data_IF_021984343589
#
_entry.id   IF_021984343589
#
_cell.length_a   1.000
_cell.length_b   1.000
_cell.length_c   1.000
_cell.angle_alpha   90.00
_cell.angle_beta   90.00
_cell.angle_gamma   90.00
#
_symmetry.space_group_name_H-M   'P 1'
#
loop_
_entity.id
_entity.type
_entity.pdbx_description
1 polymer ?
#
# COMPACT_ATOMS: atom_id res chain seq x y z
N UNK A 1 -5.48 1.01 41.39
CA UNK A 1 -6.86 0.75 41.76
C UNK A 1 -6.78 -0.49 43.04
N UNK A 2 -5.46 -0.81 43.35
CA UNK A 2 -5.37 -2.13 44.02
C UNK A 2 -6.07 -2.05 45.61
N UNK A 3 -6.15 -0.78 46.10
CA UNK A 3 -6.47 -0.71 47.84
C UNK A 3 -7.80 -0.98 47.88
N UNK A 4 -9.12 -0.83 47.04
CA UNK A 4 -10.64 -1.51 47.18
C UNK A 4 -10.34 -3.08 47.03
N UNK A 5 -9.32 -3.74 47.11
CA UNK A 5 -9.70 -5.38 47.26
C UNK A 5 -8.98 -5.48 48.50
N UNK A 6 -7.72 -5.25 48.76
CA UNK A 6 -7.00 -6.09 49.80
C UNK A 6 -7.57 -5.19 51.23
N UNK A 7 -7.86 -4.12 51.44
CA UNK A 7 -8.16 -3.52 52.61
C UNK A 7 -9.82 -4.15 52.73
N UNK A 8 -10.45 -4.21 52.37
CA UNK A 8 -11.79 -5.09 52.77
C UNK A 8 -11.63 -6.66 52.57
N UNK A 9 -10.66 -7.29 52.32
CA UNK A 9 -10.65 -8.93 52.82
C UNK A 9 -9.97 -9.22 53.39
N UNK A 10 -8.44 -7.59 53.52
CA UNK A 10 -7.59 -8.25 55.06
C UNK A 10 -8.53 -8.08 56.29
N UNK A 11 -9.53 -6.61 56.54
CA UNK A 11 -10.46 -6.36 57.59
C UNK A 11 -11.50 -7.54 57.49
N UNK A 12 -11.72 -8.38 56.56
CA UNK A 12 -12.66 -9.23 56.80
C UNK A 12 -12.36 -10.54 57.19
N UNK A 13 -10.62 -10.74 57.00
CA UNK A 13 -10.32 -12.03 56.89
C UNK A 13 -9.86 -12.11 58.93
N UNK A 14 -9.66 -10.66 59.27
CA UNK A 14 -8.65 -10.29 60.87
C UNK A 14 -10.49 -10.27 61.47
N UNK A 15 -11.57 -9.71 60.78
CA UNK A 15 -12.64 -9.89 61.35
C UNK A 15 -13.03 -10.88 61.64
N UNK A 16 -13.19 -11.82 60.69
CA UNK A 16 -13.54 -13.41 60.86
C UNK A 16 -12.82 -14.16 61.53
N UNK A 17 -11.50 -13.86 62.30
CA UNK A 17 -11.02 -14.76 62.83
C UNK A 17 -11.67 -14.16 64.03
N UNK A 18 -11.79 -13.05 64.61
CA UNK A 18 -12.15 -12.46 65.79
C UNK A 18 -13.31 -12.83 65.94
N UNK A 19 -14.13 -12.81 65.24
CA UNK A 19 -15.63 -13.42 65.26
C UNK A 19 -15.79 -14.86 65.90
N UNK A 20 -14.68 -15.74 65.16
CA UNK A 20 -14.51 -17.43 65.39
C UNK A 20 -14.23 -17.23 66.89
N UNK A 21 -13.23 -16.63 67.17
CA UNK A 21 -12.91 -16.28 68.83
C UNK A 21 -14.03 -15.96 69.72
N UNK A 22 -14.73 -15.01 69.09
CA UNK A 22 -16.02 -14.48 70.29
C UNK A 22 -17.12 -16.00 70.22
N UNK A 23 -17.12 -16.66 69.17
CA UNK A 23 -18.79 -17.64 68.81
C UNK A 23 -18.50 -18.86 68.79
N UNK A 24 -17.12 -19.30 68.76
CA UNK A 24 -16.56 -20.76 69.63
C UNK A 24 -15.74 -20.52 70.49
N UNK A 25 -15.31 -19.64 71.12
CA UNK A 25 -14.21 -19.60 72.04
C UNK A 25 -14.57 -18.04 73.39
N UNK A 26 -14.27 -18.28 74.66
CA UNK A 26 -14.63 -17.08 74.95
C UNK A 26 -13.70 -15.42 74.73
N UNK A 27 -13.62 -15.36 73.77
CA UNK A 27 -12.94 -14.34 73.32
C UNK A 27 -11.57 -14.06 73.63
N UNK A 28 -10.88 -14.28 74.04
CA UNK A 28 -9.82 -14.52 74.73
C UNK A 28 -8.43 -15.55 74.21
N UNK A 29 -9.26 -16.63 73.82
CA UNK A 29 -8.52 -17.57 73.35
C UNK A 29 -7.37 -17.69 72.97
N UNK A 30 -7.45 -16.51 71.93
CA UNK A 30 -6.62 -16.44 70.61
C UNK A 30 -5.29 -15.40 71.10
N UNK A 31 -5.39 -15.06 72.39
CA UNK A 31 -4.42 -14.42 72.81
C UNK A 31 -3.78 -15.32 73.59
N UNK A 32 -3.85 -16.59 74.15
CA UNK A 32 -2.91 -17.29 74.64
C UNK A 32 -2.37 -18.51 74.15
N UNK A 33 -2.78 -18.44 72.76
CA UNK A 33 -3.01 -19.71 71.96
C UNK A 33 -1.40 -19.04 71.51
N UNK A 34 -0.45 -20.13 71.23
CA UNK A 34 0.87 -19.38 70.43
C UNK A 34 1.30 -20.67 69.34
N UNK A 35 1.25 -20.91 67.98
CA UNK A 35 1.11 -19.46 67.22
C UNK A 35 -0.18 -18.53 67.44
N UNK A 36 0.11 -17.10 67.70
CA UNK A 36 -1.74 -17.00 67.38
C UNK A 36 -1.66 -16.85 66.03
N UNK A 37 -3.09 -16.98 65.51
CA UNK A 37 -3.86 -17.52 64.09
C UNK A 37 -3.74 -16.26 62.99
N UNK A 38 -3.55 -15.09 63.59
CA UNK A 38 -3.08 -13.71 62.98
C UNK A 38 -2.18 -13.52 61.85
N UNK A 39 -1.48 -14.86 61.93
CA UNK A 39 -0.36 -15.32 61.44
C UNK A 39 -1.36 -15.66 59.48
N UNK A 40 -2.13 -16.18 59.88
CA UNK A 40 -3.04 -16.32 58.77
C UNK A 40 -3.28 -15.01 57.65
N UNK A 41 -4.11 -14.56 58.00
CA UNK A 41 -4.53 -13.04 57.04
C UNK A 41 -2.76 -12.56 56.72
N UNK A 42 -2.43 -12.29 57.69
CA UNK A 42 -0.85 -11.56 57.02
C UNK A 42 -0.27 -12.42 56.33
N UNK A 43 0.07 -13.61 55.97
CA UNK A 43 0.82 -14.62 55.20
C UNK A 43 -0.36 -14.45 53.94
N UNK A 44 -1.23 -14.67 54.19
CA UNK A 44 -2.47 -15.19 52.29
C UNK A 44 -2.12 -13.66 51.84
N UNK A 45 -2.56 -12.40 52.87
CA UNK A 45 -2.57 -10.76 51.78
C UNK A 45 -1.51 -10.67 51.68
N UNK A 46 -0.08 -10.78 51.99
CA UNK A 46 1.10 -10.77 51.53
C UNK A 46 1.30 -11.23 50.27
N UNK A 47 1.08 -12.62 50.11
CA UNK A 47 1.18 -13.52 48.99
C UNK A 47 0.21 -13.35 47.86
N UNK A 48 -0.84 -12.60 48.04
CA UNK A 48 -1.76 -12.09 47.12
C UNK A 48 -1.89 -10.89 46.72
N UNK A 49 -1.56 -9.68 47.18
CA UNK A 49 -1.43 -8.41 46.85
C UNK A 49 0.16 -8.13 46.96
N UNK A 50 0.97 -8.52 47.94
CA UNK A 50 2.47 -8.16 47.78
C UNK A 50 2.92 -7.11 48.66
N UNK A 51 4.10 -6.32 48.82
CA UNK A 51 4.01 -5.46 50.10
C UNK A 51 2.90 -4.88 50.98
N UNK A 52 2.23 -3.88 50.14
CA UNK A 52 1.56 -2.95 50.29
C UNK A 52 -0.31 -3.56 51.15
N UNK A 53 -0.82 -5.06 50.20
CA UNK A 53 -1.40 -5.43 51.23
C UNK A 53 -0.72 -6.23 52.74
N UNK A 54 0.59 -6.99 52.32
CA UNK A 54 1.14 -7.44 53.60
C UNK A 54 0.82 -6.25 54.72
N UNK A 55 2.13 -5.54 54.71
CA UNK A 55 1.98 -4.28 55.54
C UNK A 55 0.45 -4.18 56.41
N UNK A 56 -0.53 -3.72 55.44
CA UNK A 56 -1.67 -3.15 55.90
C UNK A 56 -1.98 -4.17 56.48
N UNK A 57 -2.35 -5.77 56.60
CA UNK A 57 -3.08 -7.17 57.28
C UNK A 57 -2.24 -7.04 58.43
N UNK A 58 -1.13 -6.91 58.44
CA UNK A 58 -0.25 -6.81 59.84
C UNK A 58 -0.43 -5.73 60.77
N UNK A 59 -0.88 -4.67 60.20
CA UNK A 59 -1.59 -3.11 60.81
C UNK A 59 -2.44 -3.85 61.79
N UNK A 60 -3.84 -4.41 61.06
CA UNK A 60 -5.04 -4.66 61.25
C UNK A 60 -4.94 -5.52 61.98
N UNK A 61 -4.33 -6.41 61.96
CA UNK A 61 -3.83 -8.03 62.91
C UNK A 61 -3.14 -7.01 64.21
N UNK A 62 -2.44 -6.51 64.54
CA UNK A 62 -1.76 -5.84 65.03
C UNK A 62 -2.74 -5.03 66.36
N UNK A 63 -3.71 -4.29 65.63
CA UNK A 63 -4.86 -3.42 66.39
C UNK A 63 -6.10 -4.61 67.16
N UNK A 64 -5.67 -6.04 66.35
CA UNK A 64 -6.79 -6.92 66.71
C UNK A 64 -6.25 -7.51 68.04
N UNK A 65 -5.11 -7.65 67.92
CA UNK A 65 -4.58 -8.28 69.12
C UNK A 65 -4.43 -7.29 70.21
N UNK A 66 -4.26 -6.05 69.71
CA UNK A 66 -4.14 -5.23 71.30
C UNK A 66 -5.48 -5.00 71.44
N UNK A 67 -7.04 -4.93 70.92
CA UNK A 67 -8.14 -4.72 71.25
C UNK A 67 -8.54 -5.47 72.20
N UNK A 68 -7.60 -6.98 71.92
CA UNK A 68 -8.34 -8.45 72.52
C UNK A 68 -7.96 -8.81 73.76
N UNK A 69 -6.69 -8.35 73.82
CA UNK A 69 -5.67 -8.99 74.85
C UNK A 69 -4.47 -8.39 74.86
N UNK A 70 -4.20 -7.25 76.15
CA UNK A 70 -2.79 -6.82 76.45
C UNK A 70 -2.61 -7.35 77.39
N UNK A 71 -1.51 -8.42 77.69
CA UNK A 71 -0.63 -9.30 78.96
C UNK A 71 -1.03 -8.23 80.09
N UNK A 72 -1.09 -8.66 80.89
CA UNK A 72 -1.22 -7.73 81.88
C UNK A 72 0.28 -7.83 82.52
N UNK A 73 0.82 -5.78 82.60
CA UNK A 73 2.19 -6.06 83.21
C UNK A 73 1.96 -6.35 84.87
N UNK A 74 2.60 -7.65 85.07
CA UNK A 74 2.90 -7.73 86.89
C UNK A 74 3.84 -6.78 87.37
N UNK A 75 3.74 -6.60 88.38
CA UNK A 75 3.95 -5.40 89.21
C UNK A 75 5.74 -5.37 89.54
N UNK A 76 5.62 -7.00 89.21
CA UNK A 76 7.57 -7.79 89.73
C UNK A 76 8.31 -7.47 87.98
N UNK A 77 7.61 -7.15 86.82
CA UNK A 77 7.89 -7.77 85.40
C UNK A 77 8.84 -6.31 85.37
N UNK A 78 10.51 -6.66 84.64
CA UNK A 78 11.10 -5.58 84.57
C UNK A 78 10.26 -5.39 82.84
N UNK A 79 10.19 -3.91 82.82
CA UNK A 79 10.26 -3.17 81.62
C UNK A 79 10.19 -3.26 80.37
N UNK A 80 11.88 -3.70 80.05
CA UNK A 80 12.32 -4.41 79.09
C UNK A 80 11.83 -5.53 78.45
N UNK A 81 11.63 -6.40 79.45
CA UNK A 81 11.26 -7.98 79.11
C UNK A 81 9.91 -7.80 78.66
N UNK A 82 8.96 -6.91 79.72
CA UNK A 82 7.66 -7.14 78.73
C UNK A 82 7.37 -6.10 77.45
N UNK A 83 8.44 -5.05 76.94
CA UNK A 83 8.09 -4.57 75.88
C UNK A 83 8.42 -5.54 75.00
N UNK A 84 9.64 -6.13 74.90
CA UNK A 84 9.80 -7.09 74.16
C UNK A 84 9.09 -8.39 73.84
N UNK A 85 8.52 -8.48 75.32
CA UNK A 85 7.25 -9.60 74.62
C UNK A 85 5.98 -9.41 73.51
N UNK A 86 5.93 -7.88 74.10
CA UNK A 86 4.66 -7.40 73.38
C UNK A 86 4.71 -7.09 71.94
N UNK A 87 6.04 -6.48 71.31
CA UNK A 87 6.70 -6.27 70.11
C UNK A 87 7.01 -7.55 69.60
N UNK A 88 7.58 -8.45 69.84
CA UNK A 88 8.06 -9.91 69.28
C UNK A 88 6.96 -10.01 67.84
N UNK A 89 6.08 -10.11 68.46
CA UNK A 89 5.04 -10.90 67.14
C UNK A 89 4.31 -9.89 66.33
N UNK A 90 4.39 -8.81 66.20
CA UNK A 90 3.97 -7.74 65.79
C UNK A 90 5.13 -7.63 64.56
N UNK A 91 6.80 -7.33 65.35
CA UNK A 91 7.55 -7.34 64.33
C UNK A 91 8.38 -8.36 63.72
N UNK A 92 7.43 -10.00 63.87
CA UNK A 92 7.89 -11.05 63.38
C UNK A 92 6.91 -11.04 62.12
N UNK A 93 5.54 -10.99 62.49
CA UNK A 93 4.69 -10.30 61.32
C UNK A 93 4.90 -9.45 60.21
N UNK A 94 5.39 -8.40 60.52
CA UNK A 94 5.88 -7.53 59.43
C UNK A 94 7.21 -7.90 58.77
N UNK A 95 8.03 -8.41 59.59
CA UNK A 95 9.01 -8.65 59.02
C UNK A 95 8.75 -10.01 57.99
N UNK A 96 8.07 -11.09 58.03
CA UNK A 96 7.36 -11.96 56.93
C UNK A 96 6.76 -11.36 55.90
N UNK A 97 5.61 -10.11 56.19
CA UNK A 97 5.03 -9.26 55.10
C UNK A 97 6.10 -8.62 54.38
N UNK A 98 7.01 -8.16 55.08
CA UNK A 98 8.49 -7.25 54.14
C UNK A 98 8.87 -8.86 53.46
N UNK A 99 9.18 -9.57 53.26
CA UNK A 99 9.97 -11.16 52.69
C UNK A 99 9.18 -11.14 52.05
N UNK A 100 7.91 -11.89 51.62
CA UNK A 100 6.84 -12.63 50.93
C UNK A 100 6.38 -11.22 50.23
N UNK A 101 5.63 -10.45 51.06
CA UNK A 101 5.32 -9.07 50.10
C UNK A 101 5.95 -8.87 49.50
N UNK A 102 7.57 -8.73 49.49
CA UNK A 102 8.30 -7.84 48.95
C UNK A 102 9.04 -8.88 47.65
N UNK A 103 8.94 -9.99 47.84
CA UNK A 103 9.20 -11.34 46.44
C UNK A 103 7.83 -11.16 45.89
N UNK A 104 6.84 -11.20 46.18
CA UNK A 104 5.56 -10.90 45.56
C UNK A 104 5.35 -9.69 44.46
N UNK A 105 5.68 -8.46 45.20
CA UNK A 105 5.30 -7.46 44.21
C UNK A 105 6.60 -7.34 43.52
N UNK A 106 7.96 -7.80 43.54
CA UNK A 106 8.77 -8.45 42.73
C UNK A 106 8.27 -9.38 41.34
N UNK A 107 7.94 -10.40 41.70
CA UNK A 107 7.33 -11.37 41.03
C UNK A 107 6.35 -10.55 40.21
N UNK A 108 5.52 -9.85 40.72
CA UNK A 108 4.01 -9.64 39.89
C UNK A 108 4.77 -8.20 38.99
N UNK A 109 5.76 -7.44 39.21
CA UNK A 109 6.46 -6.38 38.60
C UNK A 109 7.03 -6.77 37.39
N UNK A 110 8.13 -8.37 37.18
CA UNK A 110 8.48 -8.78 36.51
C UNK A 110 7.56 -9.14 35.71
N UNK A 111 6.56 -9.83 36.01
CA UNK A 111 5.46 -10.52 35.04
C UNK A 111 4.65 -9.50 34.08
N UNK A 112 4.52 -8.35 34.49
CA UNK A 112 4.29 -7.23 34.27
C UNK A 112 4.75 -6.74 32.85
N UNK A 113 6.30 -6.57 33.26
CA UNK A 113 7.63 -5.86 32.60
C UNK A 113 7.74 -7.41 31.51
N UNK A 114 7.58 -8.63 31.34
CA UNK A 114 7.94 -9.30 30.56
C UNK A 114 6.45 -9.81 29.52
N UNK A 115 5.03 -9.66 30.52
CA UNK A 115 4.27 -9.61 29.38
C UNK A 115 4.23 -8.28 28.38
N UNK A 116 4.61 -7.13 28.99
CA UNK A 116 4.97 -5.81 28.01
C UNK A 116 6.19 -6.36 26.84
N UNK A 117 7.09 -6.39 27.04
CA UNK A 117 7.90 -6.66 26.26
C UNK A 117 7.43 -7.45 25.39
N UNK A 118 6.94 -8.38 25.61
CA UNK A 118 5.94 -9.37 24.81
C UNK A 118 5.47 -8.64 23.91
N UNK A 119 4.42 -8.24 24.09
CA UNK A 119 3.15 -6.99 23.79
C UNK A 119 3.79 -6.59 22.32
N UNK A 120 5.23 -6.00 23.24
CA UNK A 120 5.70 -4.74 22.02
C UNK A 120 6.59 -5.28 20.85
N UNK A 121 7.47 -6.94 21.37
CA UNK A 121 7.77 -7.69 20.13
C UNK A 121 6.69 -8.19 19.30
N UNK A 122 5.49 -8.61 19.94
CA UNK A 122 4.29 -9.35 18.62
C UNK A 122 3.95 -7.82 17.90
N UNK A 123 3.86 -6.41 18.36
CA UNK A 123 3.50 -5.37 17.45
C UNK A 123 4.61 -4.85 16.80
N UNK A 124 5.83 -5.09 16.92
CA UNK A 124 6.98 -4.77 16.22
C UNK A 124 6.64 -5.93 15.19
N UNK A 125 6.90 -7.03 15.34
CA UNK A 125 6.90 -8.31 14.56
C UNK A 125 5.78 -7.73 12.99
N UNK A 126 4.45 -7.67 14.03
CA UNK A 126 3.08 -7.54 12.78
C UNK A 126 3.50 -6.31 11.73
N UNK A 127 4.15 -4.88 12.45
CA UNK A 127 4.68 -4.16 11.44
C UNK A 127 5.57 -4.71 10.70
N UNK A 128 6.61 -5.20 10.84
CA UNK A 128 7.48 -5.88 9.89
C UNK A 128 6.53 -6.72 8.80
N UNK A 129 5.90 -6.93 9.20
CA UNK A 129 5.04 -8.29 8.36
C UNK A 129 3.96 -7.92 7.44
N UNK A 130 3.48 -6.06 7.51
CA UNK A 130 2.79 -5.08 7.22
C UNK A 130 3.94 -4.91 5.65
N UNK A 131 5.11 -4.61 6.51
CA UNK A 131 6.13 -3.66 5.60
C UNK A 131 6.34 -4.54 4.62
N UNK A 132 6.68 -5.72 4.60
CA UNK A 132 7.24 -7.08 3.63
C UNK A 132 6.09 -7.24 3.01
N UNK A 133 4.72 -7.24 3.69
CA UNK A 133 3.73 -7.72 2.48
C UNK A 133 3.54 -6.46 1.71
N UNK A 134 3.84 -4.90 1.84
CA UNK A 134 3.60 -3.64 1.45
C UNK A 134 4.35 -3.99 0.03
N UNK A 135 6.02 -3.94 0.57
CA UNK A 135 7.01 -4.43 -0.05
C UNK A 135 7.10 -5.54 -1.47
N UNK A 136 6.53 -6.19 -1.37
CA UNK A 136 6.11 -7.46 -2.15
C UNK A 136 4.98 -7.43 -3.40
N UNK A 137 3.92 -6.49 -2.53
CA UNK A 137 2.96 -5.77 -3.58
C UNK A 137 3.66 -5.29 -4.67
N UNK A 138 4.47 -3.90 -3.97
CA UNK A 138 5.10 -3.33 -5.16
C UNK A 138 6.17 -3.69 -6.06
N UNK A 139 6.72 -4.68 -5.74
CA UNK A 139 7.91 -5.07 -6.67
C UNK A 139 6.61 -6.29 -7.62
N UNK A 140 6.08 -6.77 -6.80
CA UNK A 140 4.85 -7.67 -8.34
C UNK A 140 4.23 -6.48 -8.93
N UNK A 141 4.05 -5.43 -8.41
CA UNK A 141 3.13 -4.03 -9.19
C UNK A 141 4.45 -3.62 -10.93
N UNK A 142 5.98 -3.54 -9.48
CA UNK A 142 6.91 -3.01 -10.84
C UNK A 142 7.29 -4.11 -12.11
N UNK A 143 6.97 -5.62 -11.56
CA UNK A 143 7.08 -6.61 -12.41
C UNK A 143 6.35 -6.60 -13.80
N UNK A 144 5.28 -6.82 -13.37
CA UNK A 144 4.18 -6.72 -13.70
C UNK A 144 4.24 -5.12 -15.24
N UNK A 145 4.45 -3.60 -14.64
CA UNK A 145 5.08 -2.90 -15.18
C UNK A 145 6.38 -3.30 -16.57
N UNK A 146 6.89 -3.57 -15.98
CA UNK A 146 8.67 -4.00 -16.92
C UNK A 146 8.26 -4.83 -17.64
N UNK A 147 7.50 -5.93 -17.78
CA UNK A 147 6.56 -7.08 -18.36
C UNK A 147 6.30 -6.35 -19.50
N UNK A 148 5.28 -5.57 -19.41
CA UNK A 148 4.32 -4.71 -20.26
C UNK A 148 5.10 -3.60 -21.33
N UNK A 149 6.29 -2.85 -20.53
CA UNK A 149 6.56 -2.01 -21.26
C UNK A 149 8.00 -2.87 -22.19
N UNK A 150 8.84 -4.12 -22.00
CA UNK A 150 9.81 -4.92 -22.53
C UNK A 150 8.97 -5.51 -23.94
N UNK A 151 7.49 -5.77 -23.24
CA UNK A 151 6.65 -6.75 -24.73
C UNK A 151 5.93 -5.18 -25.92
N UNK A 152 6.35 -4.06 -25.08
CA UNK A 152 5.61 -2.69 -26.22
C UNK A 152 6.74 -1.95 -26.82
N UNK A 153 7.86 -2.03 -26.02
CA UNK A 153 9.31 -1.24 -26.62
C UNK A 153 10.19 -2.40 -27.74
N UNK A 154 10.18 -3.63 -27.31
CA UNK A 154 11.43 -4.66 -27.93
C UNK A 154 10.63 -5.28 -28.99
N UNK A 155 9.56 -5.61 -28.87
CA UNK A 155 8.96 -6.51 -30.05
C UNK A 155 8.36 -5.77 -30.64
N UNK A 156 8.30 -4.61 -30.68
CA UNK A 156 7.84 -3.49 -32.06
C UNK A 156 9.05 -3.24 -32.75
N UNK A 157 10.02 -2.81 -32.09
CA UNK A 157 11.13 -2.50 -32.85
C UNK A 157 12.20 -3.44 -33.89
N UNK A 158 11.97 -4.52 -32.95
CA UNK A 158 12.84 -5.91 -33.21
C UNK A 158 11.91 -6.77 -34.45
N UNK A 159 10.34 -6.60 -34.58
CA UNK A 159 9.79 -6.75 -35.13
C UNK A 159 9.72 -6.12 -36.98
N UNK A 160 9.81 -4.87 -36.38
CA UNK A 160 10.10 -3.65 -37.65
C UNK A 160 11.79 -4.20 -38.10
N UNK A 161 12.63 -4.04 -37.70
CA UNK A 161 14.14 -3.92 -37.91
C UNK A 161 14.62 -5.19 -38.81
N UNK A 162 13.73 -6.52 -38.67
CA UNK A 162 14.10 -7.78 -39.16
C UNK A 162 13.21 -7.37 -40.90
N UNK A 163 12.46 -7.06 -41.35
CA UNK A 163 11.72 -7.19 -42.43
C UNK A 163 12.70 -6.82 -43.82
N UNK A 164 12.85 -8.02 -44.44
CA UNK A 164 13.23 -7.69 -46.08
C UNK A 164 12.51 -6.39 -47.02
N UNK A 165 13.18 -5.89 -48.10
CA UNK A 165 12.30 -5.14 -48.62
C UNK A 165 11.61 -5.33 -49.65
N UNK A 166 11.51 -6.73 -49.82
CA UNK A 166 10.03 -7.15 -50.28
C UNK A 166 8.87 -7.10 -49.57
N UNK A 167 9.03 -7.70 -48.14
CA UNK A 167 7.93 -7.37 -46.99
C UNK A 167 7.77 -6.24 -46.68
N UNK A 168 8.43 -5.58 -46.59
CA UNK A 168 8.30 -4.09 -46.05
C UNK A 168 7.07 -3.43 -47.64
N UNK A 169 6.91 -3.51 -48.39
CA UNK A 169 6.08 -3.04 -49.46
C UNK A 169 4.95 -3.68 -49.50
N UNK A 170 4.70 -4.85 -48.97
CA UNK A 170 3.74 -5.92 -48.54
C UNK A 170 2.94 -5.13 -47.51
N UNK A 171 3.79 -4.49 -46.49
CA UNK A 171 3.30 -3.88 -45.05
C UNK A 171 2.63 -2.90 -45.79
N UNK A 172 3.84 -2.15 -46.17
CA UNK A 172 2.91 -0.72 -46.24
C UNK A 172 1.54 -0.81 -47.26
N UNK A 173 1.59 -1.83 -47.93
CA UNK A 173 0.23 -2.29 -48.88
C UNK A 173 -0.99 -2.41 -48.09
N UNK A 174 -0.85 -3.44 -46.99
CA UNK A 174 -1.81 -4.15 -45.77
C UNK A 174 -1.58 -2.98 -44.58
N UNK A 175 -1.09 -2.03 -44.19
CA UNK A 175 -1.16 -0.59 -43.58
C UNK A 175 -2.15 0.87 -44.41
N UNK A 176 -2.41 0.50 -45.95
CA UNK A 176 -2.70 1.32 -46.69
C UNK A 176 -4.27 0.63 -46.51
N UNK A 177 -4.41 -0.60 -46.61
CA UNK A 177 -5.74 -1.05 -46.67
C UNK A 177 -6.28 -1.22 -45.88
N UNK A 178 -5.57 -1.20 -44.52
CA UNK A 178 -6.18 -0.88 -43.04
C UNK A 178 -6.91 0.33 -43.04
N UNK A 179 -5.47 1.64 -43.62
CA UNK A 179 -5.91 3.08 -43.77
C UNK A 179 -7.26 3.34 -44.53
N UNK A 180 -7.34 2.75 -45.54
CA UNK A 180 -8.76 2.70 -46.38
C UNK A 180 -9.89 2.33 -45.96
N UNK A 181 -10.02 1.30 -45.27
CA UNK A 181 -11.00 0.77 -44.43
C UNK A 181 -11.28 1.72 -43.19
N UNK A 182 -10.32 2.48 -42.37
CA UNK A 182 -10.79 3.13 -41.05
C UNK A 182 -11.27 4.42 -41.74
N UNK A 183 -10.39 5.24 -42.82
CA UNK A 183 -10.95 6.24 -43.26
C UNK A 183 -12.13 6.06 -43.89
N UNK A 184 -12.73 5.09 -44.40
CA UNK A 184 -13.98 4.97 -45.67
C UNK A 184 -13.41 5.38 -46.68
N UNK A 185 -12.46 5.77 -47.23
CA UNK A 185 -11.77 5.89 -48.51
C UNK A 185 -12.34 4.84 -49.85
N UNK A 186 -13.01 5.33 -50.79
CA UNK A 186 -12.94 4.38 -52.00
C UNK A 186 -11.27 4.05 -52.13
N UNK A 187 -11.04 5.02 -52.63
CA UNK A 187 -8.89 5.02 -53.16
C UNK A 187 -8.23 5.69 -52.37
N UNK A 188 -7.11 5.30 -51.29
CA UNK A 188 -6.07 5.76 -51.14
C UNK A 188 -5.14 4.92 -51.28
N UNK A 189 -3.99 6.36 -51.71
CA UNK A 189 -2.40 6.02 -52.27
C UNK A 189 -1.91 6.96 -50.99
N UNK A 190 -0.24 6.55 -51.12
CA UNK A 190 0.31 6.50 -49.60
C UNK A 190 2.25 6.92 -50.76
N UNK A 191 2.17 8.50 -50.63
CA UNK A 191 3.38 8.71 -51.42
C UNK A 191 5.01 8.91 -49.88
N UNK A 192 5.69 8.71 -50.54
CA UNK A 192 7.13 8.58 -49.97
C UNK A 192 8.14 10.00 -50.14
N UNK A 193 8.42 10.70 -49.57
CA UNK A 193 9.04 12.07 -49.77
C UNK A 193 10.21 11.43 -50.19
N UNK A 194 10.73 11.69 -51.48
CA UNK A 194 12.49 11.19 -51.76
C UNK A 194 13.14 12.25 -52.03
N UNK A 195 14.41 12.39 -52.65
CA UNK A 195 15.39 13.85 -52.86
C UNK A 195 14.69 14.46 -54.06
N UNK A 196 14.01 13.49 -55.31
CA UNK A 196 13.81 13.85 -56.47
C UNK A 196 12.24 14.37 -56.18
N UNK A 197 11.37 13.96 -55.06
CA UNK A 197 10.07 14.53 -55.09
C UNK A 197 9.54 13.61 -54.69
N UNK A 198 7.57 13.85 -54.26
CA UNK A 198 7.06 12.49 -54.09
C UNK A 198 6.54 11.27 -54.98
N UNK A 199 7.56 10.40 -54.25
CA UNK A 199 6.99 8.90 -55.53
C UNK A 199 6.08 8.14 -54.35
N UNK A 200 5.26 7.57 -55.53
CA UNK A 200 3.87 6.76 -54.90
C UNK A 200 4.24 5.71 -54.30
N UNK A 201 4.23 4.98 -53.06
CA UNK A 201 4.85 3.82 -52.47
C UNK A 201 3.81 2.71 -52.59
N UNK A 202 2.65 3.25 -52.46
CA UNK A 202 1.11 2.29 -52.13
C UNK A 202 0.04 3.08 -52.68
N UNK A 203 -1.30 1.92 -53.60
CA UNK A 203 -2.19 2.27 -54.41
C UNK A 203 -2.93 1.11 -53.67
N UNK A 204 -4.16 2.13 -52.88
CA UNK A 204 -5.26 0.90 -52.47
C UNK A 204 -6.47 1.82 -52.90
N UNK A 205 -7.50 0.33 -53.94
CA UNK A 205 -8.79 0.79 -53.86
C UNK A 205 -10.20 0.27 -53.41
N UNK A 206 -11.02 -0.29 -53.72
CA UNK A 206 -12.46 -1.62 -53.69
C UNK A 206 -11.87 -2.51 -53.97
N UNK A 207 -11.39 -2.99 -55.29
CA UNK A 207 -10.77 -4.03 -55.94
C UNK A 207 -9.98 -4.40 -55.38
N UNK A 208 -9.05 -4.12 -54.10
CA UNK A 208 -8.22 -4.71 -53.86
C UNK A 208 -6.42 -4.25 -53.75
N UNK A 209 -5.54 -4.09 -53.80
CA UNK A 209 -4.09 -3.16 -53.70
C UNK A 209 -3.49 -3.15 -55.53
N UNK A 210 -3.61 -2.12 -55.77
CA UNK A 210 -3.27 -1.69 -57.40
C UNK A 210 -2.03 -1.53 -57.37
N UNK A 211 -1.36 -1.80 -58.62
CA UNK A 211 0.30 -1.42 -59.10
C UNK A 211 0.46 -0.02 -59.31
N UNK A 212 1.46 0.86 -58.45
CA UNK A 212 2.40 1.54 -59.03
C UNK A 212 1.60 2.54 -59.92
N UNK A 213 1.85 1.90 -61.42
CA UNK A 213 1.13 2.44 -62.39
C UNK A 213 0.17 3.36 -62.46
N UNK A 214 -0.75 3.49 -61.85
CA UNK A 214 -1.74 4.04 -61.89
C UNK A 214 -2.06 5.04 -60.60
N UNK A 215 -1.34 5.72 -59.99
CA UNK A 215 -1.01 6.81 -58.91
C UNK A 215 -1.68 8.03 -59.54
N UNK A 216 -2.25 9.04 -59.36
CA UNK A 216 -2.27 10.13 -60.09
C UNK A 216 -1.34 10.77 -59.80
N UNK A 217 -0.73 11.25 -60.60
CA UNK A 217 0.64 12.41 -60.87
C UNK A 217 0.33 13.37 -59.58
N UNK A 218 1.32 13.49 -58.96
CA UNK A 218 1.33 14.67 -57.48
C UNK A 218 1.55 16.22 -58.65
N UNK A 219 1.20 17.00 -59.01
CA UNK A 219 1.54 18.39 -59.60
C UNK A 219 2.40 19.21 -58.51
N UNK A 220 3.72 19.64 -58.83
CA UNK A 220 4.28 20.34 -57.89
C UNK A 220 3.66 21.46 -56.74
N UNK A 221 2.66 22.23 -57.28
CA UNK A 221 2.04 23.04 -56.40
C UNK A 221 1.43 22.44 -55.31
N UNK A 222 0.98 21.07 -55.07
CA UNK A 222 0.49 20.39 -53.97
C UNK A 222 1.84 19.80 -53.47
N UNK A 223 3.20 19.42 -53.77
CA UNK A 223 3.99 18.92 -53.40
C UNK A 223 4.74 19.90 -52.19
N UNK A 224 4.93 21.40 -52.79
CA UNK A 224 5.20 22.16 -52.57
C UNK A 224 4.62 23.40 -51.11
N UNK A 225 3.16 23.19 -51.11
CA UNK A 225 2.39 23.56 -50.60
C UNK A 225 2.28 22.34 -49.22
N UNK A 226 2.59 21.25 -49.64
CA UNK A 226 2.78 20.38 -48.19
C UNK A 226 3.98 20.35 -47.78
N UNK A 227 4.87 21.01 -48.29
CA UNK A 227 6.38 21.70 -48.05
C UNK A 227 6.09 22.54 -46.68
N UNK A 228 5.49 23.40 -47.21
CA UNK A 228 5.16 24.86 -46.69
C UNK A 228 4.36 24.33 -45.04
N UNK A 229 3.42 24.11 -45.28
CA UNK A 229 2.29 23.82 -44.07
C UNK A 229 2.53 22.27 -43.93
N UNK A 230 3.02 21.68 -43.74
CA UNK A 230 3.06 19.79 -43.28
C UNK A 230 1.98 19.87 -42.01
N UNK A 231 1.74 20.39 -41.37
CA UNK A 231 0.67 20.43 -40.52
C UNK A 231 -0.70 20.55 -40.38
N UNK A 232 -0.92 20.69 -41.94
CA UNK A 232 -1.86 21.76 -42.62
C UNK A 232 -2.99 20.64 -43.06
N UNK A 233 -4.14 20.38 -43.02
CA UNK A 233 -4.66 19.13 -43.45
C UNK A 233 -5.43 20.05 -45.22
N UNK A 234 -5.56 19.47 -46.03
CA UNK A 234 -6.31 19.63 -47.67
C UNK A 234 -7.51 19.24 -47.58
N UNK A 235 -8.05 19.84 -48.06
CA UNK A 235 -9.42 19.75 -48.03
C UNK A 235 -10.30 20.01 -49.06
N UNK A 236 -11.18 19.28 -49.99
CA UNK A 236 -11.72 20.15 -51.23
C UNK A 236 -12.90 20.67 -50.93
N UNK A 237 -13.50 20.64 -49.97
CA UNK A 237 -14.79 21.52 -49.35
C UNK A 237 -14.29 22.92 -49.11
N UNK A 238 -12.73 23.39 -49.39
CA UNK A 238 -12.28 24.66 -49.16
C UNK A 238 -11.82 24.95 -50.90
N UNK A 239 -12.77 25.89 -51.16
CA UNK A 239 -12.09 26.66 -52.62
C UNK A 239 -10.71 26.46 -52.91
N UNK A 240 -9.87 27.10 -51.78
CA UNK A 240 -8.59 27.58 -52.01
C UNK A 240 -7.51 26.01 -52.16
N UNK A 241 -8.10 24.99 -51.24
CA UNK A 241 -7.45 23.38 -51.47
C UNK A 241 -7.64 22.61 -52.54
N UNK A 242 -8.78 23.33 -52.99
CA UNK A 242 -9.68 22.37 -54.53
C UNK A 242 -9.46 22.37 -55.70
N UNK A 243 -8.32 24.07 -55.43
CA UNK A 243 -8.02 24.12 -56.92
C UNK A 243 -5.90 23.57 -57.03
N UNK A 244 -5.60 23.19 -55.96
CA UNK A 244 -4.42 21.86 -55.64
C UNK A 244 -4.56 20.85 -55.42
N UNK A 245 -5.44 19.77 -55.01
CA UNK A 245 -6.10 18.91 -54.95
C UNK A 245 -6.16 18.25 -56.52
N UNK A 246 -5.50 16.52 -56.64
CA UNK A 246 -5.51 16.18 -57.99
C UNK A 246 -6.97 15.70 -58.80
N UNK A 247 -7.54 15.65 -59.75
CA UNK A 247 -8.85 15.51 -60.06
C UNK A 247 -9.63 14.07 -59.27
N UNK A 248 -10.61 13.85 -58.45
CA UNK A 248 -10.86 13.08 -57.76
C UNK A 248 -10.53 12.66 -56.38
N UNK A 249 -8.99 13.85 -55.62
CA UNK A 249 -8.92 13.45 -54.42
C UNK A 249 -9.72 14.18 -53.92
N UNK A 250 -10.00 13.89 -52.59
CA UNK A 250 -11.05 15.09 -51.53
C UNK A 250 -10.13 15.44 -50.39
N UNK A 251 -9.25 14.16 -49.62
CA UNK A 251 -8.49 14.87 -49.01
C UNK A 251 -6.83 14.14 -49.00
N UNK A 252 -6.12 15.21 -48.48
CA UNK A 252 -4.54 15.25 -48.36
C UNK A 252 -3.92 15.55 -46.85
N UNK A 253 -2.76 14.27 -46.79
CA UNK A 253 -2.50 14.63 -45.05
C UNK A 253 -1.17 14.37 -45.31
N UNK A 254 -0.13 15.14 -44.89
CA UNK A 254 1.07 15.17 -45.18
C UNK A 254 1.29 14.29 -43.75
N UNK A 255 2.43 13.35 -44.26
CA UNK A 255 3.05 12.45 -43.01
C UNK A 255 4.50 13.00 -42.49
N UNK A 256 3.96 13.19 -40.95
CA UNK A 256 5.22 14.09 -40.21
C UNK A 256 5.97 13.36 -40.18
N UNK A 257 7.72 14.35 -40.28
CA UNK A 257 8.62 13.80 -40.05
C UNK A 257 9.27 13.77 -38.65
N UNK A 258 9.63 13.00 -38.00
CA UNK A 258 10.51 13.23 -36.32
C UNK A 258 11.91 13.77 -37.06
N UNK A 259 12.73 14.34 -36.76
CA UNK A 259 13.96 15.21 -36.91
C UNK A 259 14.80 15.88 -37.93
N UNK A 260 13.63 16.13 -38.71
CA UNK A 260 14.00 16.96 -40.26
C UNK A 260 12.53 17.63 -40.35
N UNK A 261 13.81 18.94 -41.14
CA UNK A 261 12.68 19.90 -41.21
C UNK A 261 11.78 19.56 -43.17
N UNK A 262 10.43 18.91 -43.24
CA UNK A 262 9.87 18.81 -44.34
C UNK A 262 9.17 17.32 -43.87
N UNK A 263 7.59 17.25 -44.67
CA UNK A 263 7.12 16.23 -44.40
C UNK A 263 7.76 14.81 -45.14
N UNK A 264 7.67 13.55 -44.71
CA UNK A 264 8.21 12.31 -44.95
C UNK A 264 7.66 11.61 -45.95
N UNK A 265 6.20 12.02 -46.30
CA UNK A 265 5.44 11.28 -47.54
C UNK A 265 3.94 12.15 -47.59
N UNK A 266 3.01 11.75 -47.98
CA UNK A 266 1.96 12.70 -48.15
C UNK A 266 0.96 11.28 -48.70
N UNK A 267 -0.21 11.37 -47.34
CA UNK A 267 -1.27 10.57 -47.73
C UNK A 267 -2.57 11.06 -48.94
N UNK A 268 -3.24 10.60 -49.61
CA UNK A 268 -4.29 10.89 -50.91
C UNK A 268 -5.06 10.06 -50.67
N UNK A 269 -6.43 10.86 -50.52
CA UNK A 269 -7.59 10.07 -50.22
C UNK A 269 -8.61 10.44 -51.48
N UNK A 270 -8.46 9.46 -52.63
CA UNK A 270 -9.75 9.66 -53.87
C UNK A 270 -10.77 9.18 -53.69
N UNK A 271 -11.96 9.95 -53.61
CA UNK A 271 -13.17 9.40 -52.85
C UNK A 271 -13.38 9.36 -51.71
N UNK A 272 -14.52 9.26 -51.53
CA UNK A 272 -14.97 8.45 -49.69
C UNK A 272 -16.09 7.48 -50.06
N UNK A 273 -16.40 6.80 -49.11
CA UNK A 273 -17.49 5.47 -49.46
C UNK A 273 -18.99 6.54 -49.50
N UNK A 274 -20.22 5.80 -50.27
CA UNK A 274 -21.14 6.21 -49.81
C UNK A 274 -21.90 7.08 -48.77
N UNK A 275 -21.49 6.41 -47.67
CA UNK A 275 -21.78 6.37 -46.43
C UNK A 275 -21.02 6.90 -45.62
N UNK A 276 -19.80 8.04 -46.02
CA UNK A 276 -19.08 8.63 -44.76
C UNK A 276 -18.72 10.62 -45.19
N UNK A 277 -18.91 10.94 -44.74
CA UNK A 277 -18.75 12.16 -44.72
C UNK A 277 -17.22 13.31 -44.60
N UNK A 278 -17.04 14.14 -45.09
CA UNK A 278 -15.37 14.83 -45.23
C UNK A 278 -15.06 15.14 -43.80
N UNK A 279 -15.99 15.18 -42.64
CA UNK A 279 -16.39 15.86 -41.85
C UNK A 279 -15.83 14.54 -40.98
N UNK A 280 -16.24 13.42 -41.06
CA UNK A 280 -15.92 12.20 -40.24
C UNK A 280 -14.27 11.27 -40.77
N UNK A 281 -13.78 11.30 -42.22
CA UNK A 281 -13.03 11.23 -42.66
C UNK A 281 -11.86 11.84 -42.35
N UNK A 282 -11.77 12.98 -42.00
CA UNK A 282 -11.10 14.28 -41.57
C UNK A 282 -10.08 13.97 -40.69
N UNK A 283 -10.43 13.52 -39.37
CA UNK A 283 -9.98 13.35 -38.38
C UNK A 283 -9.27 11.86 -38.17
N UNK A 284 -9.95 10.81 -38.90
CA UNK A 284 -9.54 9.67 -39.26
C UNK A 284 -8.03 9.18 -39.89
N UNK A 285 -8.17 10.06 -41.05
CA UNK A 285 -7.39 10.28 -41.78
C UNK A 285 -5.84 11.06 -40.81
N UNK A 286 -5.90 12.15 -40.58
CA UNK A 286 -5.26 12.63 -39.56
C UNK A 286 -4.44 11.86 -38.60
N UNK A 287 -4.78 10.86 -37.54
CA UNK A 287 -4.91 9.99 -36.88
C UNK A 287 -3.67 8.88 -37.79
N UNK A 288 -4.37 8.30 -38.96
CA UNK A 288 -3.96 7.38 -39.73
C UNK A 288 -2.27 8.03 -40.27
N UNK A 289 -2.18 9.07 -40.73
CA UNK A 289 -1.14 9.52 -40.94
C UNK A 289 -0.30 10.15 -40.20
N UNK A 290 -0.55 10.32 -38.63
CA UNK A 290 0.51 10.75 -37.55
C UNK A 290 0.86 8.86 -37.23
N UNK A 291 0.23 7.82 -37.36
CA UNK A 291 0.58 6.86 -37.22
C UNK A 291 1.85 5.80 -38.13
N UNK A 292 1.09 6.38 -39.67
CA UNK A 292 2.03 6.09 -40.93
C UNK A 292 3.50 6.70 -40.44
N UNK A 293 3.35 8.00 -40.14
CA UNK A 293 4.66 8.57 -40.50
C UNK A 293 5.31 8.86 -38.90
N UNK A 294 4.77 7.96 -38.01
CA UNK A 294 5.78 7.82 -37.07
C UNK A 294 6.04 6.19 -37.12
N UNK A 295 5.47 5.56 -37.83
CA UNK A 295 6.24 3.86 -38.70
C UNK A 295 7.43 4.04 -39.50
N UNK A 296 6.94 5.01 -40.52
CA UNK A 296 8.25 5.27 -41.26
C UNK A 296 9.52 6.14 -40.69
N UNK A 297 9.42 6.85 -39.54
CA UNK A 297 10.56 8.00 -39.15
C UNK A 297 11.27 6.40 -38.53
N UNK A 298 11.01 5.27 -37.75
CA UNK A 298 11.01 4.42 -37.11
C UNK A 298 12.31 3.70 -38.17
N UNK A 299 12.29 3.39 -39.50
CA UNK A 299 12.86 2.76 -40.71
C UNK A 299 14.16 3.27 -41.05
N UNK A 300 14.34 4.09 -40.91
CA UNK A 300 15.39 5.10 -40.99
C UNK A 300 16.84 5.19 -40.42
N UNK A 301 16.40 4.92 -38.78
CA UNK A 301 18.05 4.54 -38.31
C UNK A 301 18.95 2.73 -37.82
#
# INVERSE_FOLDING_TARGET
MGWRRYVPEAIGLVLLLVLIDHLVFDGSRYAWMTPRPFWIPVILISAQYGLAGGVFATLVATLALYSSALPSQLATQDYYAYSRQVVAEPTAWLACALVLGGLRSLHIFHAAELRQQRDDALDEADSLGRGLSAAMAEIGRLELRIAAETRSLGSVSKAFACLDAEDGLRLATSLAELGRRLVGASRLTVYAATPRGLVPLATVGEGGPRDRVTAPAIDGALAEAVAQAPDRLWRRDRAADARKLPGGAVLAVALPAHGAPGPRGLLLVEGLLPNQTLAEAAPRALDMALAMGSLMAGAER
#
